data_IF_133051493722
#
_entry.id   IF_133051493722
#
_cell.length_a   1.000
_cell.length_b   1.000
_cell.length_c   1.000
_cell.angle_alpha   90.00
_cell.angle_beta   90.00
_cell.angle_gamma   90.00
#
_symmetry.space_group_name_H-M   'P 1'
#
loop_
_entity.id
_entity.type
_entity.pdbx_description
1 polymer ?
#
# COMPACT_ATOMS: atom_id res chain seq x y z
N UNK A 1 -13.98 -22.70 -1.73
CA UNK A 1 -13.29 -21.89 -3.34
C UNK A 1 -11.87 -21.54 -3.02
N UNK A 2 -10.65 -21.62 -3.94
CA UNK A 2 -9.18 -21.93 -4.10
C UNK A 2 -8.94 -20.67 -4.06
N UNK A 3 -7.73 -20.30 -3.13
CA UNK A 3 -6.69 -19.01 -2.72
C UNK A 3 -5.79 -19.29 -3.79
N UNK A 4 -5.94 -18.89 -4.79
CA UNK A 4 -4.61 -18.71 -5.94
C UNK A 4 -3.89 -17.68 -5.67
N UNK A 5 -3.06 -18.38 -4.06
CA UNK A 5 -2.35 -16.65 -3.51
C UNK A 5 -0.71 -16.89 -4.71
N UNK A 6 -0.97 -15.87 -5.45
CA UNK A 6 0.25 -15.06 -5.80
C UNK A 6 1.43 -16.41 -7.12
N UNK A 7 1.06 -16.49 -7.79
CA UNK A 7 1.92 -17.47 -8.99
C UNK A 7 2.10 -16.06 -10.12
N UNK A 8 2.99 -15.18 -9.72
CA UNK A 8 3.64 -14.44 -10.83
C UNK A 8 4.56 -13.95 -10.66
N UNK A 9 6.31 -14.11 -11.09
CA UNK A 9 7.37 -13.26 -10.96
C UNK A 9 6.93 -11.57 -11.23
N UNK A 10 5.80 -10.84 -10.36
CA UNK A 10 5.32 -9.52 -10.71
C UNK A 10 7.10 -8.81 -9.65
N UNK A 11 6.99 -7.66 -10.35
CA UNK A 11 7.82 -6.44 -9.91
C UNK A 11 7.35 -6.15 -8.79
N UNK A 12 8.57 -5.53 -7.51
CA UNK A 12 8.31 -4.89 -6.36
C UNK A 12 6.93 -4.12 -6.99
N UNK A 13 7.51 -2.87 -7.87
CA UNK A 13 6.47 -1.85 -8.05
C UNK A 13 5.12 -2.30 -8.43
N UNK A 14 4.96 -3.13 -9.05
CA UNK A 14 3.53 -3.92 -9.66
C UNK A 14 2.96 -4.38 -8.62
N UNK A 15 3.40 -4.83 -7.95
CA UNK A 15 2.72 -5.57 -6.48
C UNK A 15 2.63 -4.42 -5.80
N UNK A 16 3.54 -3.55 -5.45
CA UNK A 16 2.87 -2.34 -4.51
C UNK A 16 1.64 -1.41 -5.18
N UNK A 17 1.88 -1.16 -6.56
CA UNK A 17 0.20 -0.61 -7.27
C UNK A 17 -0.44 -1.42 -6.99
N UNK A 18 -0.71 -2.66 -7.12
CA UNK A 18 -1.73 -3.51 -6.71
C UNK A 18 -2.11 -3.85 -5.31
N UNK A 19 -1.41 -3.87 -4.35
CA UNK A 19 -1.75 -3.51 -2.85
C UNK A 19 -2.39 -2.07 -2.68
N UNK A 20 -2.03 -0.94 -2.99
CA UNK A 20 -2.71 0.22 -3.30
C UNK A 20 -4.39 0.31 -3.56
N UNK A 21 -4.55 -0.73 -4.06
CA UNK A 21 -5.91 -0.77 -4.40
C UNK A 21 -7.11 -2.14 -4.33
N UNK A 22 -6.08 -2.70 -3.18
CA UNK A 22 -6.52 -4.06 -2.81
C UNK A 22 -7.13 -3.51 -1.33
N UNK A 23 -8.54 -4.34 -1.40
CA UNK A 23 -9.12 -4.19 -0.01
C UNK A 23 -10.20 -3.24 0.12
N UNK A 24 -10.33 -2.30 -1.10
CA UNK A 24 -11.25 -0.98 -0.81
C UNK A 24 -12.53 -1.16 -1.37
N UNK A 25 -12.87 0.00 -1.65
CA UNK A 25 -14.70 -0.24 -2.09
C UNK A 25 -14.19 0.00 -3.55
N UNK A 26 -15.28 0.40 -4.58
CA UNK A 26 -15.60 0.48 -5.93
C UNK A 26 -14.87 2.12 -6.42
N UNK A 27 -14.23 3.21 -5.82
CA UNK A 27 -13.37 3.65 -5.92
C UNK A 27 -12.34 3.77 -6.33
N UNK A 28 -11.90 2.29 -5.92
CA UNK A 28 -10.62 2.17 -5.67
C UNK A 28 -10.02 0.96 -7.16
N UNK A 29 -11.47 1.00 -7.80
CA UNK A 29 -11.37 -0.15 -8.92
C UNK A 29 -10.82 0.87 -10.31
N UNK A 30 -9.94 0.13 -10.91
CA UNK A 30 -9.43 0.42 -12.31
C UNK A 30 -10.18 0.21 -13.52
N UNK A 31 -10.27 1.36 -14.47
CA UNK A 31 -10.98 1.05 -15.56
C UNK A 31 -10.14 0.54 -16.42
N UNK A 32 -10.70 0.58 -17.66
CA UNK A 32 -9.80 -0.28 -18.82
C UNK A 32 -8.45 0.78 -19.50
N UNK A 33 -8.35 1.90 -18.66
CA UNK A 33 -7.39 2.83 -19.12
C UNK A 33 -6.54 2.84 -17.97
N UNK A 34 -6.49 1.99 -16.95
CA UNK A 34 -5.87 1.73 -15.41
C UNK A 34 -6.03 2.72 -14.50
N UNK A 35 -7.23 3.58 -14.81
CA UNK A 35 -7.62 5.17 -13.84
C UNK A 35 -8.52 4.51 -12.84
N UNK A 36 -8.83 5.16 -11.81
CA UNK A 36 -9.66 5.13 -10.74
C UNK A 36 -10.62 5.78 -11.11
N UNK A 37 -11.90 6.12 -9.94
CA UNK A 37 -12.98 6.73 -10.73
C UNK A 37 -12.70 8.19 -10.50
N UNK A 38 -11.47 8.57 -9.53
CA UNK A 38 -11.11 9.69 -10.00
C UNK A 38 -9.88 10.28 -11.02
N UNK A 39 -9.48 9.24 -11.66
CA UNK A 39 -9.01 9.71 -12.98
C UNK A 39 -7.47 9.14 -12.60
N UNK A 40 -7.46 8.63 -11.60
CA UNK A 40 -6.00 8.52 -10.88
C UNK A 40 -5.44 7.13 -11.05
N UNK A 41 -4.00 6.85 -11.23
CA UNK A 41 -3.11 5.68 -11.36
C UNK A 41 -2.74 5.16 -10.28
N UNK A 42 -2.49 3.63 -9.81
CA UNK A 42 -1.78 3.35 -8.23
C UNK A 42 -0.30 3.70 -8.64
N UNK A 43 0.33 4.28 -9.74
CA UNK A 43 1.58 4.20 -9.43
C UNK A 43 1.64 5.69 -9.85
N UNK A 44 2.82 6.61 -8.94
CA UNK A 44 3.54 8.13 -9.39
C UNK A 44 2.89 8.88 -10.87
N UNK A 45 2.99 9.48 -10.85
CA UNK A 45 2.77 10.40 -12.42
C UNK A 45 3.01 11.66 -12.09
N UNK A 46 4.22 11.78 -12.11
CA UNK A 46 5.38 13.14 -11.87
C UNK A 46 5.08 14.43 -12.40
N UNK A 47 4.07 14.25 -14.17
CA UNK A 47 3.33 14.88 -14.77
C UNK A 47 2.14 15.62 -14.36
N UNK A 48 1.61 15.03 -13.56
CA UNK A 48 0.22 15.47 -12.71
C UNK A 48 0.49 16.43 -11.57
N UNK A 49 0.48 17.46 -11.60
CA UNK A 49 0.13 18.43 -10.73
C UNK A 49 -1.41 18.07 -10.02
N UNK A 50 -1.11 17.47 -8.74
CA UNK A 50 -2.31 17.40 -8.01
C UNK A 50 -2.52 18.45 -7.05
N UNK A 51 -3.92 19.44 -7.55
CA UNK A 51 -4.18 20.10 -6.72
C UNK A 51 -5.59 19.59 -6.61
N UNK A 52 -5.91 18.36 -6.11
CA UNK A 52 -7.27 17.89 -5.94
C UNK A 52 -6.86 17.32 -3.83
N UNK A 53 -8.23 16.96 -3.74
CA UNK A 53 -8.72 17.19 -2.22
C UNK A 53 -7.63 15.23 -1.56
N UNK A 54 -7.79 15.32 -0.48
CA UNK A 54 -6.94 14.19 0.16
C UNK A 54 -7.27 12.70 -0.92
N UNK A 55 -8.56 12.33 -1.14
CA UNK A 55 -9.21 11.30 -1.74
C UNK A 55 -9.13 11.38 -3.09
N UNK A 56 -8.94 12.07 -3.57
CA UNK A 56 -8.35 12.32 -5.42
C UNK A 56 -7.06 12.55 -5.61
N UNK A 57 -5.69 12.21 -4.55
CA UNK A 57 -4.73 12.44 -4.93
C UNK A 57 -3.78 11.32 -5.35
N UNK A 58 -2.85 11.49 -6.53
CA UNK A 58 -2.55 10.64 -6.60
C UNK A 58 -0.93 10.35 -5.42
N UNK A 59 -0.46 8.76 -5.72
CA UNK A 59 0.81 9.04 -4.42
C UNK A 59 2.12 9.79 -5.13
N UNK A 60 2.53 10.43 -4.53
CA UNK A 60 3.85 11.32 -4.60
C UNK A 60 5.47 9.81 -5.14
N UNK A 61 6.25 9.97 -5.54
CA UNK A 61 7.14 9.08 -6.22
C UNK A 61 8.13 8.45 -4.30
N UNK A 62 8.40 10.01 -4.05
CA UNK A 62 9.21 9.52 -2.33
C UNK A 62 8.09 8.73 -1.77
N UNK A 63 6.81 8.82 -1.42
CA UNK A 63 6.20 7.78 -0.33
C UNK A 63 5.91 6.69 -1.69
N UNK A 64 5.58 6.64 -2.89
CA UNK A 64 5.57 5.16 -3.08
C UNK A 64 6.81 4.47 -3.43
N UNK A 65 7.91 5.15 -3.30
CA UNK A 65 9.63 4.31 -2.38
C UNK A 65 9.33 3.53 -1.38
N UNK A 66 9.10 5.06 -0.40
CA UNK A 66 8.85 4.05 0.72
C UNK A 66 7.77 3.04 1.37
N UNK A 67 6.69 3.34 0.23
CA UNK A 67 6.02 1.85 0.21
C UNK A 67 6.39 0.78 -0.54
N UNK A 68 7.50 0.96 -2.02
CA UNK A 68 8.06 -0.49 -1.82
C UNK A 68 9.05 -0.62 -0.75
N UNK A 69 10.02 -0.10 -0.15
CA UNK A 69 10.46 -0.46 0.72
C UNK A 69 10.51 -1.45 1.87
N UNK A 70 8.70 -0.83 2.15
CA UNK A 70 7.74 -1.21 3.30
C UNK A 70 7.56 -2.84 2.66
N UNK A 71 7.14 -3.07 1.28
CA UNK A 71 6.17 -4.21 0.85
C UNK A 71 7.61 -5.07 0.97
N UNK A 72 8.97 -5.07 0.49
CA UNK A 72 10.00 -5.59 0.25
C UNK A 72 10.18 -6.04 1.56
N UNK A 73 10.75 -5.12 2.94
CA UNK A 73 10.42 -5.49 4.14
C UNK A 73 9.62 -6.67 4.59
N UNK A 74 8.34 -6.80 4.11
CA UNK A 74 7.17 -8.10 4.69
C UNK A 74 7.41 -8.92 4.03
N UNK A 75 7.66 -8.93 2.15
CA UNK A 75 8.19 -10.01 1.42
C UNK A 75 9.36 -10.78 2.45
N UNK A 76 9.97 -10.20 2.59
CA UNK A 76 11.68 -10.74 3.23
C UNK A 76 11.06 -11.02 4.46
N UNK A 77 10.28 -10.50 5.34
CA UNK A 77 9.81 -11.02 7.29
C UNK A 77 8.99 -12.69 6.76
N UNK A 78 8.37 -12.65 5.90
CA UNK A 78 7.49 -13.83 5.37
C UNK A 78 8.52 -15.15 5.07
N UNK A 79 9.44 -14.63 4.54
CA UNK A 79 10.18 -16.10 4.57
C UNK A 79 10.68 -16.50 5.65
N UNK A 80 10.74 -15.68 7.07
CA UNK A 80 11.10 -16.52 8.04
C UNK A 80 10.15 -16.49 8.88
N UNK A 81 9.09 -16.10 8.79
CA UNK A 81 7.88 -16.00 9.74
C UNK A 81 6.47 -16.16 9.27
N UNK A 82 5.83 -16.63 10.14
CA UNK A 82 4.00 -16.74 9.39
C UNK A 82 3.61 -15.74 8.99
N UNK A 83 2.26 -16.10 8.38
CA UNK A 83 1.98 -14.80 7.99
C UNK A 83 1.33 -14.02 8.94
N UNK A 84 0.66 -14.64 9.68
CA UNK A 84 -0.61 -14.35 10.90
C UNK A 84 0.26 -13.86 12.04
N UNK A 85 1.56 -13.97 12.38
CA UNK A 85 2.53 -13.36 13.31
C UNK A 85 3.42 -12.33 12.79
N UNK A 86 3.35 -12.03 11.58
CA UNK A 86 3.91 -10.93 10.87
C UNK A 86 2.86 -9.34 11.27
N UNK A 87 1.47 -10.14 10.36
CA UNK A 87 0.55 -9.08 10.45
C UNK A 87 -0.06 -8.36 12.36
N UNK A 88 0.31 -9.28 13.35
CA UNK A 88 0.35 -9.17 13.97
C UNK A 88 1.29 -7.90 15.26
N UNK A 89 2.26 -8.54 14.59
CA UNK A 89 3.65 -8.08 14.72
C UNK A 89 3.49 -6.19 14.42
N UNK A 90 3.30 -5.80 12.84
CA UNK A 90 3.45 -5.18 12.20
C UNK A 90 1.97 -4.20 12.61
N UNK A 91 0.66 -4.36 13.12
CA UNK A 91 0.09 -3.36 13.49
C UNK A 91 0.21 -3.26 15.19
N UNK A 92 0.77 -3.67 15.82
CA UNK A 92 1.64 -3.44 17.03
C UNK A 92 2.50 -2.26 16.94
N UNK A 93 3.42 -2.22 16.07
CA UNK A 93 4.56 -1.49 15.73
C UNK A 93 3.88 -0.27 15.04
N UNK A 94 2.75 -0.20 14.10
CA UNK A 94 2.08 0.96 13.43
C UNK A 94 1.38 1.73 14.55
N UNK A 95 0.49 1.02 15.62
CA UNK A 95 0.09 1.61 16.64
C UNK A 95 0.92 2.62 17.28
N UNK A 96 2.27 1.53 17.75
CA UNK A 96 2.71 2.41 19.19
C UNK A 96 3.48 3.56 17.88
N UNK A 97 3.92 3.78 17.05
CA UNK A 97 4.31 4.60 16.07
C UNK A 97 3.08 5.61 15.93
N UNK A 98 2.29 5.26 15.76
CA UNK A 98 0.89 6.71 15.81
C UNK A 98 0.89 7.28 17.13
N UNK A 99 0.76 6.64 18.17
CA UNK A 99 0.74 7.17 19.73
C UNK A 99 1.38 7.77 19.71
N UNK A 100 2.64 7.58 19.84
CA UNK A 100 4.04 8.13 19.22
C UNK A 100 4.07 9.76 18.88
N UNK A 101 3.25 9.24 17.86
CA UNK A 101 3.30 10.69 16.77
C UNK A 101 1.66 12.16 17.63
N UNK A 102 1.48 11.22 18.12
CA UNK A 102 0.31 11.96 18.74
C UNK A 102 0.75 12.57 20.37
N UNK A 103 1.81 12.23 20.31
CA UNK A 103 2.11 12.47 21.56
C UNK A 103 1.52 11.76 23.08
N UNK A 104 0.45 10.44 22.61
CA UNK A 104 -0.98 10.26 23.60
C UNK A 104 0.07 9.28 24.66
N UNK A 105 0.02 9.67 25.83
CA UNK A 105 0.53 8.73 26.89
C UNK A 105 0.18 7.22 27.36
N UNK A 106 1.34 6.52 26.95
CA UNK A 106 1.63 5.09 26.73
C UNK A 106 0.92 4.76 28.09
N UNK A 107 -0.56 4.21 28.48
CA UNK A 107 -0.77 3.59 29.84
C UNK A 107 -1.13 2.29 30.06
#
# INVERSE_FOLDING_TARGET
MSTSLFTSTQSLRALTAQLLIAGGDERLLLDAQGTNKYGCTPTPNEALLSFSSSTASTVSAENFSSLEQFVARLQNTLKKTEATELFEDEVARQKSEWLSLLACPQG
#
